data_IF_143017655780
#
_entry.id   IF_143017655780
#
_cell.length_a   1.000
_cell.length_b   1.000
_cell.length_c   1.000
_cell.angle_alpha   90.00
_cell.angle_beta   90.00
_cell.angle_gamma   90.00
#
_symmetry.space_group_name_H-M   'P 1'
#
loop_
_entity.id
_entity.type
_entity.pdbx_description
1 polymer ?
#
# COMPACT_ATOMS: atom_id res chain seq x y z
N UNK A 1 -34.90 -4.77 -43.53
CA UNK A 1 -33.56 -4.98 -43.50
C UNK A 1 -33.36 -4.48 -42.05
N UNK A 2 -32.45 -5.37 -41.07
CA UNK A 2 -32.07 -4.43 -39.32
C UNK A 2 -31.09 -3.87 -39.89
N UNK A 3 -31.12 -2.69 -39.87
CA UNK A 3 -30.21 -1.54 -39.60
C UNK A 3 -29.52 -1.42 -38.49
N UNK A 4 -28.15 -2.06 -38.31
CA UNK A 4 -27.20 -2.73 -37.30
C UNK A 4 -26.28 -1.21 -37.66
N UNK A 5 -26.57 0.09 -37.04
CA UNK A 5 -25.68 0.98 -36.82
C UNK A 5 -24.29 0.26 -35.92
N UNK A 6 -23.31 0.17 -36.12
CA UNK A 6 -22.45 -0.04 -34.58
C UNK A 6 -22.60 1.00 -33.33
N UNK A 7 -22.86 0.39 -31.87
CA UNK A 7 -23.21 1.21 -31.04
C UNK A 7 -21.87 2.01 -30.82
N UNK A 8 -22.27 3.13 -30.71
CA UNK A 8 -20.68 4.26 -30.69
C UNK A 8 -20.71 4.16 -29.18
N UNK A 9 -19.59 3.43 -28.98
CA UNK A 9 -19.08 3.41 -27.73
C UNK A 9 -18.17 4.39 -27.04
N UNK A 10 -17.23 5.59 -27.71
CA UNK A 10 -16.50 6.09 -27.66
C UNK A 10 -16.69 7.17 -26.04
N UNK A 11 -18.25 7.58 -25.77
CA UNK A 11 -18.74 8.32 -24.34
C UNK A 11 -18.16 6.94 -23.66
N UNK A 12 -18.69 6.00 -23.54
CA UNK A 12 -18.94 5.07 -22.43
C UNK A 12 -16.82 4.71 -22.15
N UNK A 13 -16.53 4.53 -23.18
CA UNK A 13 -14.59 4.02 -23.11
C UNK A 13 -14.00 5.48 -22.53
N UNK A 14 -14.61 7.23 -22.96
CA UNK A 14 -13.88 8.16 -22.33
C UNK A 14 -14.26 7.92 -20.54
N UNK A 15 -15.63 7.78 -20.31
CA UNK A 15 -15.71 7.71 -19.13
C UNK A 15 -15.55 7.26 -18.13
N UNK A 16 -15.17 5.71 -18.96
CA UNK A 16 -14.14 4.76 -17.70
C UNK A 16 -12.71 5.06 -17.87
N UNK A 17 -12.08 5.68 -19.39
CA UNK A 17 -10.69 5.94 -19.03
C UNK A 17 -10.40 7.21 -18.19
N UNK A 18 -11.07 8.48 -18.08
CA UNK A 18 -11.30 9.58 -16.80
C UNK A 18 -11.26 8.73 -15.25
N UNK A 19 -12.07 7.73 -14.83
CA UNK A 19 -12.29 7.32 -14.22
C UNK A 19 -11.17 6.12 -13.54
N UNK A 20 -10.41 5.69 -14.62
CA UNK A 20 -9.65 4.62 -14.06
C UNK A 20 -8.02 6.40 -14.35
N UNK A 21 -8.27 6.99 -14.90
CA UNK A 21 -7.42 8.23 -14.38
C UNK A 21 -6.93 8.64 -13.21
N UNK A 22 -8.35 8.97 -13.01
CA UNK A 22 -8.66 9.33 -11.36
C UNK A 22 -7.93 8.26 -10.24
N UNK A 23 -8.78 7.25 -10.17
CA UNK A 23 -8.38 6.22 -9.46
C UNK A 23 -6.90 5.87 -9.69
N UNK A 24 -6.33 6.03 -10.75
CA UNK A 24 -4.77 5.76 -10.99
C UNK A 24 -3.82 7.02 -10.12
N UNK A 25 -4.29 8.27 -9.89
CA UNK A 25 -3.84 9.19 -10.14
C UNK A 25 -3.87 9.35 -8.09
N UNK A 26 -5.27 8.87 -7.85
CA UNK A 26 -5.21 8.68 -6.20
C UNK A 26 -4.77 7.85 -5.51
N UNK A 27 -4.28 6.75 -5.94
CA UNK A 27 -3.69 5.82 -5.63
C UNK A 27 -2.63 5.68 -5.99
N UNK A 28 -1.33 6.26 -6.70
CA UNK A 28 -0.12 6.21 -7.12
C UNK A 28 1.13 5.97 -6.27
N UNK A 29 1.07 6.84 -4.89
CA UNK A 29 1.81 7.22 -4.32
C UNK A 29 1.46 6.15 -3.03
N UNK A 30 0.50 5.79 -2.73
CA UNK A 30 -0.10 3.96 -1.92
C UNK A 30 0.96 3.25 -2.79
N UNK A 31 0.27 2.68 -3.93
CA UNK A 31 0.65 1.59 -4.79
C UNK A 31 2.51 1.81 -4.63
N UNK A 32 2.96 3.08 -4.80
CA UNK A 32 4.68 3.04 -4.77
C UNK A 32 5.15 2.51 -3.25
N UNK A 33 4.28 3.00 -2.31
CA UNK A 33 4.51 2.47 -0.53
C UNK A 33 4.39 0.69 -0.79
N UNK A 34 3.22 0.11 -1.37
CA UNK A 34 2.95 -0.85 -1.38
C UNK A 34 4.16 -1.56 -2.02
N UNK A 35 4.78 -0.91 -2.71
CA UNK A 35 5.89 -1.72 -3.57
C UNK A 35 7.14 -1.53 -2.35
N UNK A 36 7.23 -0.43 -2.19
CA UNK A 36 8.54 0.10 -1.22
C UNK A 36 8.35 -0.92 0.27
N UNK A 37 7.53 -0.99 0.72
CA UNK A 37 7.12 -2.40 1.98
C UNK A 37 7.54 -4.05 1.17
N UNK A 38 6.93 -4.50 0.08
CA UNK A 38 7.53 -5.44 -0.11
C UNK A 38 9.01 -5.83 -0.56
N UNK A 39 9.23 -4.57 -1.18
CA UNK A 39 11.10 -4.39 -1.77
C UNK A 39 11.59 -5.17 0.18
N UNK A 40 11.17 -4.19 1.10
CA UNK A 40 11.40 -4.31 2.84
C UNK A 40 11.44 -5.85 2.82
N UNK A 41 10.33 -6.17 2.51
CA UNK A 41 10.09 -7.85 3.05
C UNK A 41 11.00 -9.05 2.59
N UNK A 42 11.17 -8.73 1.22
CA UNK A 42 12.28 -9.32 0.16
C UNK A 42 13.71 -9.43 0.68
N UNK A 43 13.87 -7.84 0.99
CA UNK A 43 15.42 -7.85 1.56
C UNK A 43 15.86 -8.49 2.59
N UNK A 44 14.57 -7.97 3.78
CA UNK A 44 14.69 -9.17 5.66
C UNK A 44 14.54 -10.34 5.24
N UNK A 45 14.09 -10.72 4.49
CA UNK A 45 13.91 -12.98 3.93
C UNK A 45 15.13 -13.28 3.31
N UNK A 46 15.74 -12.03 2.76
CA UNK A 46 16.97 -12.36 1.93
C UNK A 46 18.04 -12.91 3.15
N UNK A 47 18.16 -11.85 4.25
CA UNK A 47 19.00 -11.79 4.95
C UNK A 47 19.12 -12.55 6.33
N UNK A 48 20.74 -13.47 6.24
CA UNK A 48 20.43 -13.98 7.24
C UNK A 48 20.99 -13.79 8.56
N UNK A 49 20.06 -14.57 9.54
CA UNK A 49 19.77 -13.88 11.11
C UNK A 49 21.04 -13.86 11.76
N UNK A 50 21.35 -12.64 12.33
CA UNK A 50 22.80 -12.20 12.91
C UNK A 50 24.27 -12.20 12.18
N UNK A 51 23.91 -11.35 10.46
CA UNK A 51 24.45 -11.07 9.44
C UNK A 51 23.93 -9.69 9.47
N UNK A 52 25.34 -8.54 9.39
CA UNK A 52 24.77 -7.33 9.11
C UNK A 52 24.81 -7.11 7.09
N UNK A 53 23.62 -6.76 6.72
CA UNK A 53 22.92 -7.00 5.78
C UNK A 53 24.13 -6.06 4.78
N UNK A 54 24.87 -5.96 3.50
CA UNK A 54 25.29 -5.33 3.28
C UNK A 54 25.50 -3.52 2.93
N UNK A 55 26.24 -2.62 3.03
CA UNK A 55 26.04 -1.13 3.03
C UNK A 55 24.95 -0.52 2.11
N UNK A 56 25.15 -1.20 0.68
CA UNK A 56 23.77 -0.55 0.17
C UNK A 56 22.57 -1.68 0.91
N UNK A 57 21.97 -2.78 1.14
CA UNK A 57 20.96 -3.41 1.74
C UNK A 57 20.67 -2.18 2.98
N UNK A 58 21.43 -1.98 3.30
CA UNK A 58 21.27 -0.92 4.74
C UNK A 58 21.02 -0.26 4.32
N UNK A 59 21.40 1.05 3.78
CA UNK A 59 20.94 2.35 3.45
C UNK A 59 19.66 2.10 2.34
N UNK A 60 19.46 1.05 1.75
CA UNK A 60 18.10 0.45 0.87
C UNK A 60 16.83 1.07 2.19
N UNK A 61 16.86 -0.02 3.13
CA UNK A 61 16.22 -0.28 4.28
C UNK A 61 15.89 1.00 4.80
N UNK A 62 17.21 2.08 5.45
CA UNK A 62 17.04 3.64 6.15
C UNK A 62 15.96 4.13 5.08
N UNK A 63 16.51 4.21 3.50
CA UNK A 63 15.53 5.13 2.91
C UNK A 63 14.03 4.68 3.22
N UNK A 64 13.74 3.27 2.67
CA UNK A 64 12.40 2.88 3.10
C UNK A 64 11.82 3.11 4.30
N UNK A 65 12.67 2.86 5.58
CA UNK A 65 11.96 3.66 6.64
C UNK A 65 11.80 5.08 6.53
N UNK A 66 12.57 6.02 6.15
CA UNK A 66 12.72 7.72 5.88
C UNK A 66 11.06 7.58 4.91
N UNK A 67 10.85 6.63 4.36
CA UNK A 67 9.67 7.12 3.69
C UNK A 67 8.25 6.98 4.67
N UNK A 68 8.53 5.67 5.35
CA UNK A 68 7.14 5.56 6.61
C UNK A 68 7.69 7.19 7.17
N UNK A 69 8.18 7.66 7.39
CA UNK A 69 8.57 9.32 8.23
C UNK A 69 8.25 10.23 7.30
N UNK A 70 8.30 10.84 6.16
CA UNK A 70 7.87 11.67 5.10
C UNK A 70 6.51 11.86 5.88
N UNK A 71 6.60 13.05 5.94
CA UNK A 71 4.77 14.02 5.58
C UNK A 71 3.91 14.14 4.80
N UNK A 72 5.21 13.92 3.56
CA UNK A 72 4.26 13.70 1.83
C UNK A 72 4.37 12.42 1.38
N UNK A 73 4.50 11.16 2.27
CA UNK A 73 3.81 10.13 2.08
C UNK A 73 2.29 10.09 2.19
N UNK A 74 1.33 9.70 1.49
CA UNK A 74 -0.29 9.43 0.84
C UNK A 74 -1.15 9.35 2.43
N UNK A 75 -0.76 9.09 3.70
CA UNK A 75 -1.34 8.35 4.98
C UNK A 75 -0.89 9.35 6.08
N UNK A 76 -1.21 10.30 6.02
CA UNK A 76 -1.95 11.52 6.60
C UNK A 76 -2.90 12.29 6.61
N UNK A 77 -3.57 11.52 5.83
CA UNK A 77 -5.36 12.05 5.96
C UNK A 77 -6.44 11.28 6.22
N UNK A 78 -7.38 11.06 7.60
CA UNK A 78 -7.65 9.44 8.10
C UNK A 78 -6.68 8.70 9.37
N UNK A 79 -7.84 7.73 9.26
CA UNK A 79 -7.66 6.60 10.42
C UNK A 79 -6.46 6.07 10.70
N UNK A 80 -5.64 6.17 9.60
CA UNK A 80 -4.29 5.38 9.44
C UNK A 80 -3.38 6.05 10.47
N UNK A 81 -3.56 7.84 10.39
CA UNK A 81 -2.61 8.87 11.22
C UNK A 81 -2.92 8.10 12.88
N UNK A 82 -4.11 7.78 13.36
CA UNK A 82 -4.61 7.06 14.52
C UNK A 82 -4.08 5.82 14.90
N UNK A 83 -3.70 5.01 13.80
CA UNK A 83 -3.20 3.95 14.03
C UNK A 83 -1.71 3.71 14.35
N UNK A 84 -1.36 4.82 13.04
CA UNK A 84 0.78 4.80 13.29
C UNK A 84 0.94 5.83 14.34
N UNK A 85 -0.13 6.80 14.84
CA UNK A 85 0.34 7.42 16.34
C UNK A 85 -0.01 6.89 17.07
N UNK A 86 -1.29 5.68 17.60
CA UNK A 86 -1.59 5.44 18.77
C UNK A 86 -0.67 4.01 18.80
N UNK A 87 -0.12 3.33 17.59
CA UNK A 87 0.94 2.01 18.04
C UNK A 87 2.72 2.40 17.89
N UNK A 88 2.83 4.10 17.97
CA UNK A 88 4.21 4.54 18.44
C UNK A 88 4.81 4.12 16.88
N UNK A 89 4.38 4.04 16.05
CA UNK A 89 4.83 3.29 14.46
C UNK A 89 6.50 4.44 13.86
N UNK A 90 5.91 5.59 13.72
CA UNK A 90 6.93 6.49 13.47
C UNK A 90 8.56 6.61 14.56
N UNK A 91 7.99 6.35 16.13
CA UNK A 91 9.51 6.06 16.85
C UNK A 91 9.70 4.74 16.64
N UNK A 92 8.92 3.65 16.49
CA UNK A 92 9.78 2.50 16.27
C UNK A 92 10.65 2.55 14.72
N UNK A 93 10.09 3.28 13.86
CA UNK A 93 10.58 2.89 12.49
C UNK A 93 12.28 4.20 12.40
N UNK A 94 11.90 5.45 13.19
CA UNK A 94 12.87 6.50 13.85
C UNK A 94 14.51 5.36 14.14
N UNK A 95 13.91 4.66 15.20
CA UNK A 95 14.72 3.92 16.06
C UNK A 95 15.63 2.61 15.13
N UNK A 96 14.98 2.04 14.45
CA UNK A 96 15.11 0.73 13.38
C UNK A 96 16.72 1.61 12.80
N UNK A 97 15.82 2.68 12.13
CA UNK A 97 16.63 3.63 11.03
C UNK A 97 18.09 4.33 11.55
N UNK A 98 18.02 5.14 12.79
CA UNK A 98 19.21 5.28 14.20
C UNK A 98 20.02 4.05 14.51
N UNK A 99 19.72 2.85 14.64
CA UNK A 99 20.44 1.79 14.67
C UNK A 99 20.82 1.03 13.51
N UNK A 100 20.27 0.76 12.40
CA UNK A 100 21.01 0.58 10.74
C UNK A 100 22.14 1.33 10.71
N UNK A 101 22.09 2.60 11.23
CA UNK A 101 22.88 3.80 10.12
C UNK A 101 23.76 4.23 11.49
N UNK A 102 23.74 3.84 12.37
CA UNK A 102 25.16 3.22 13.56
C UNK A 102 25.79 1.72 12.95
N UNK A 103 25.24 1.13 12.48
CA UNK A 103 25.72 -0.01 12.29
C UNK A 103 25.68 -0.95 13.08
N UNK A 104 24.38 -1.04 13.73
CA UNK A 104 24.11 -1.93 14.79
C UNK A 104 23.81 -3.35 13.86
N UNK A 105 24.33 -4.14 14.46
CA UNK A 105 23.44 -6.01 13.98
C UNK A 105 22.51 -6.25 13.73
N UNK A 106 21.84 -6.01 12.74
CA UNK A 106 20.53 -6.72 12.05
C UNK A 106 20.38 -8.30 12.76
N UNK A 107 19.77 -8.06 13.66
CA UNK A 107 19.60 -10.08 14.84
C UNK A 107 17.84 -10.26 14.31
N UNK A 108 17.92 -11.39 14.40
CA UNK A 108 16.55 -11.69 14.37
C UNK A 108 15.07 -11.10 14.66
N UNK A 109 15.74 -10.29 15.76
CA UNK A 109 14.61 -9.65 16.83
C UNK A 109 14.32 -8.23 15.62
N UNK A 110 15.30 -7.56 15.29
CA UNK A 110 15.02 -6.43 14.86
C UNK A 110 14.98 -6.83 13.72
N UNK A 111 15.22 -7.50 12.84
CA UNK A 111 14.85 -8.41 11.42
C UNK A 111 13.13 -8.61 11.62
N UNK A 112 12.57 -8.57 12.45
CA UNK A 112 11.35 -9.12 12.72
C UNK A 112 10.44 -7.68 12.97
N UNK A 113 11.14 -6.90 13.67
CA UNK A 113 10.27 -5.38 14.35
C UNK A 113 10.28 -5.18 12.40
N UNK A 114 11.14 -4.67 11.66
CA UNK A 114 11.06 -4.40 10.85
C UNK A 114 10.05 -5.28 9.38
N UNK A 115 10.08 -5.69 9.33
CA UNK A 115 9.46 -7.05 8.94
C UNK A 115 7.75 -6.91 9.37
N UNK A 116 7.64 -6.50 10.97
CA UNK A 116 6.24 -6.31 11.23
C UNK A 116 5.80 -4.89 11.07
N UNK A 117 6.47 -3.70 10.71
CA UNK A 117 6.25 -2.60 10.24
C UNK A 117 6.18 -2.60 8.93
N UNK A 118 6.69 -3.35 7.96
CA UNK A 118 6.39 -3.25 6.77
C UNK A 118 5.00 -4.20 6.26
N UNK A 119 4.55 -4.65 7.57
CA UNK A 119 3.26 -5.50 7.43
C UNK A 119 2.19 -4.17 7.36
N UNK A 120 2.56 -3.82 8.70
CA UNK A 120 1.27 -3.24 9.26
C UNK A 120 1.41 -1.85 7.81
N UNK A 121 2.17 -1.29 7.20
CA UNK A 121 1.91 -0.65 6.70
C UNK A 121 1.36 -0.85 5.27
N UNK A 122 1.85 -2.12 4.83
CA UNK A 122 1.20 -2.86 3.53
C UNK A 122 -0.20 -2.56 3.96
N UNK A 123 -0.79 -3.42 5.08
CA UNK A 123 -2.06 -3.35 5.12
C UNK A 123 -3.01 -2.25 5.14
N UNK A 124 -2.74 -1.65 5.97
CA UNK A 124 -3.22 0.59 5.82
C UNK A 124 -3.20 0.88 4.32
N UNK A 125 -2.18 1.16 3.31
CA UNK A 125 -1.93 1.64 2.16
C UNK A 125 -3.03 0.46 1.38
N UNK A 126 -3.44 -1.02 1.63
CA UNK A 126 -3.92 -1.71 1.21
C UNK A 126 -5.61 -1.57 1.21
N UNK A 127 -5.97 -1.49 2.84
CA UNK A 127 -7.59 -0.95 3.20
C UNK A 127 -7.40 0.83 2.64
N UNK A 128 -6.51 1.79 2.54
CA UNK A 128 -6.81 2.76 2.21
C UNK A 128 -7.39 2.45 -0.03
N UNK A 129 -6.61 1.89 -0.58
CA UNK A 129 -6.74 1.93 -1.80
C UNK A 129 -8.17 1.13 -2.32
N UNK A 130 -8.38 0.24 -1.17
CA UNK A 130 -9.33 -0.41 -0.82
C UNK A 130 -10.77 0.47 -0.96
N UNK A 131 -10.71 1.63 0.38
CA UNK A 131 -11.89 2.40 -0.18
C UNK A 131 -11.66 3.17 -1.22
N UNK A 132 -10.85 3.27 -1.54
CA UNK A 132 -11.22 4.37 -2.88
C UNK A 132 -11.75 3.69 -4.31
N UNK A 133 -11.23 2.38 -4.18
CA UNK A 133 -11.58 1.23 -5.03
C UNK A 133 -13.31 0.96 -5.07
N UNK A 134 -13.86 1.23 -3.81
CA UNK A 134 -15.34 1.09 -3.49
C UNK A 134 -15.92 2.13 -3.52
N UNK A 135 -15.87 3.11 -3.51
CA UNK A 135 -16.11 4.45 -4.33
C UNK A 135 -16.07 4.44 -5.42
N UNK A 136 -14.99 4.01 -6.25
CA UNK A 136 -14.91 3.92 -7.86
C UNK A 136 -15.74 2.82 -8.60
N UNK A 137 -16.24 1.68 -7.75
CA UNK A 137 -16.75 0.83 -8.16
C UNK A 137 -18.21 0.72 -7.71
N UNK A 138 -18.62 2.03 -7.25
CA UNK A 138 -19.94 2.53 -6.61
C UNK A 138 -20.24 3.41 -7.96
N UNK A 139 -19.35 4.01 -8.10
CA UNK A 139 -19.92 5.32 -9.28
C UNK A 139 -19.92 4.46 -10.75
N UNK A 140 -19.10 3.39 -11.03
CA UNK A 140 -19.17 2.71 -11.94
C UNK A 140 -20.31 1.77 -12.53
N UNK A 141 -21.02 1.19 -11.31
CA UNK A 141 -21.81 0.33 -11.07
C UNK A 141 -23.82 1.45 -11.23
N UNK A 142 -23.45 2.36 -10.91
CA UNK A 142 -24.77 3.71 -10.95
C UNK A 142 -24.25 4.03 -12.39
N UNK A 143 -23.35 4.19 -13.06
CA UNK A 143 -23.45 4.71 -14.35
C UNK A 143 -23.07 3.42 -15.28
N UNK A 144 -23.14 1.72 -15.14
CA UNK A 144 -23.19 1.09 -15.62
C UNK A 144 -22.16 1.19 -16.50
N UNK A 145 -20.93 1.11 -15.90
CA UNK A 145 -19.50 0.77 -16.72
C UNK A 145 -18.92 -0.03 -16.36
N UNK A 146 -17.97 -0.49 -17.35
CA UNK A 146 -17.27 -1.96 -16.82
C UNK A 146 -15.99 -0.90 -15.85
N UNK A 147 -16.40 -2.60 -14.59
CA UNK A 147 -15.61 -1.79 -13.37
C UNK A 147 -14.22 -2.73 -13.61
N UNK A 148 -13.70 -3.50 -14.51
CA UNK A 148 -12.86 -3.49 -15.16
C UNK A 148 -11.77 -2.78 -15.81
N UNK A 149 -12.21 -2.00 -16.60
CA UNK A 149 -12.27 -1.02 -17.24
C UNK A 149 -11.60 0.55 -16.23
N UNK A 150 -12.41 0.52 -14.88
CA UNK A 150 -12.13 1.62 -13.92
C UNK A 150 -11.10 1.36 -13.20
N UNK A 151 -10.83 0.13 -12.78
CA UNK A 151 -10.05 -0.27 -12.16
C UNK A 151 -8.81 -1.31 -12.46
N UNK A 152 -7.88 -0.73 -12.79
CA UNK A 152 -6.68 -1.27 -13.29
C UNK A 152 -6.11 -2.29 -13.21
N UNK A 153 -6.13 -2.30 -11.37
CA UNK A 153 -5.54 -3.61 -10.54
C UNK A 153 -6.45 -4.92 -10.20
N UNK A 154 -6.71 -5.75 -10.67
CA UNK A 154 -7.54 -6.79 -9.97
C UNK A 154 -7.24 -7.15 -8.70
N UNK A 155 -6.74 -6.66 -7.95
CA UNK A 155 -6.55 -7.10 -6.51
C UNK A 155 -7.78 -6.32 -5.69
N UNK A 156 -8.00 -5.11 -5.83
CA UNK A 156 -8.71 -3.83 -5.58
C UNK A 156 -10.19 -3.97 -6.44
N UNK A 157 -10.87 -4.71 -7.55
CA UNK A 157 -12.03 -4.96 -8.28
C UNK A 157 -13.40 -5.58 -7.06
N UNK A 158 -12.62 -6.66 -6.49
CA UNK A 158 -13.92 -6.96 -5.31
C UNK A 158 -13.92 -6.31 -4.05
N UNK A 159 -15.31 -6.02 -3.32
CA UNK A 159 -15.27 -5.47 -2.42
C UNK A 159 -15.05 -7.01 -1.04
N UNK A 160 -14.16 -7.87 -1.36
CA UNK A 160 -13.49 -9.05 -0.90
C UNK A 160 -12.29 -8.95 -1.43
N UNK A 161 -11.11 -8.24 -0.21
CA UNK A 161 -9.94 -7.91 -0.09
C UNK A 161 -9.36 -10.00 -0.46
N UNK A 162 -8.42 -9.49 -1.45
CA UNK A 162 -7.87 -11.19 -1.93
C UNK A 162 -7.23 -11.23 -0.12
N UNK A 163 -7.61 -12.25 0.40
CA UNK A 163 -7.02 -12.92 1.43
C UNK A 163 -5.64 -12.94 2.50
N UNK A 164 -5.82 -11.86 2.81
CA UNK A 164 -5.04 -11.44 3.78
C UNK A 164 -5.81 -10.73 4.78
N UNK A 165 -6.09 -11.32 5.91
CA UNK A 165 -7.01 -10.92 7.23
C UNK A 165 -7.01 -9.78 7.41
N UNK A 166 -8.05 -8.69 7.18
CA UNK A 166 -8.24 -7.84 7.71
C UNK A 166 -8.42 -7.85 8.99
N UNK A 167 -6.99 -7.18 9.43
CA UNK A 167 -7.12 -7.24 10.80
C UNK A 167 -8.03 -5.96 11.76
N UNK A 168 -9.06 -6.20 12.28
CA UNK A 168 -10.11 -5.63 13.07
C UNK A 168 -8.81 -4.98 14.09
N UNK A 169 -8.70 -3.34 13.55
CA UNK A 169 -7.96 -2.67 14.62
C UNK A 169 -8.79 -2.63 15.68
N UNK A 170 -9.68 -2.93 16.06
CA UNK A 170 -10.57 -2.69 17.40
C UNK A 170 -10.38 -4.42 18.03
N UNK A 171 -10.09 -5.24 17.70
CA UNK A 171 -9.90 -6.77 18.02
C UNK A 171 -8.40 -7.52 18.26
N UNK A 172 -7.43 -6.32 18.40
CA UNK A 172 -6.26 -6.18 18.83
C UNK A 172 -5.82 -6.71 20.00
N UNK A 173 -5.31 -7.49 20.25
CA UNK A 173 -4.76 -7.64 22.24
C UNK A 173 -3.85 -6.30 22.10
N UNK A 174 -4.50 -6.06 23.83
CA UNK A 174 -3.95 -4.66 23.96
C UNK A 174 -2.52 -4.56 24.71
#
# INVERSE_FOLDING_TARGET
MFNNKPEDHSKTWRAEDNLRGDFDKLTKDLRDELTATSKITQIVSATPPGKKPDAITQQSLVILLNKFLDPGSVVREGEFDRVVKAQGLEGRARNLADRILKGEPLDANTINQINGLAQMYSQAATAKIQGIANNYADIANRRKLDLGSVISDPRFRSGSALGGNVVDFNNLPK
#
